data_IF_873721331647
#
_entry.id   IF_873721331647
#
_cell.length_a   1.000
_cell.length_b   1.000
_cell.length_c   1.000
_cell.angle_alpha   90.00
_cell.angle_beta   90.00
_cell.angle_gamma   90.00
#
_symmetry.space_group_name_H-M   'P 1'
#
loop_
_entity.id
_entity.type
_entity.pdbx_description
1 polymer ?
#
# COMPACT_ATOMS: atom_id res chain seq x y z
N UNK A 1 9.49 20.53 -18.39
CA UNK A 1 10.47 19.91 -18.18
C UNK A 1 10.23 18.37 -18.73
N UNK A 2 9.19 18.11 -17.28
CA UNK A 2 9.13 16.98 -17.35
C UNK A 2 7.75 16.25 -18.72
N UNK A 3 7.18 17.51 -18.87
CA UNK A 3 6.28 17.29 -19.53
C UNK A 3 6.05 17.35 -21.41
N UNK A 4 7.72 18.01 -21.41
CA UNK A 4 7.98 18.78 -22.89
C UNK A 4 8.88 16.95 -23.30
N UNK A 5 9.26 16.57 -22.14
CA UNK A 5 9.74 14.86 -22.30
C UNK A 5 8.81 13.92 -22.63
N UNK A 6 7.71 13.90 -21.49
CA UNK A 6 6.89 13.10 -21.89
C UNK A 6 5.04 13.99 -21.57
N UNK A 7 5.19 14.17 -22.80
CA UNK A 7 3.53 14.98 -23.07
C UNK A 7 2.68 14.43 -22.92
N UNK A 8 2.40 12.76 -22.99
CA UNK A 8 1.59 11.99 -22.53
C UNK A 8 1.07 11.30 -21.39
N UNK A 9 1.78 11.51 -20.10
CA UNK A 9 2.04 11.59 -18.98
C UNK A 9 0.93 10.98 -18.32
N UNK A 10 -0.56 11.96 -18.31
CA UNK A 10 -1.40 11.59 -17.58
C UNK A 10 -1.92 9.90 -18.32
N UNK A 11 -1.62 9.42 -19.46
CA UNK A 11 -2.45 8.42 -19.83
C UNK A 11 -1.33 6.85 -19.63
N UNK A 12 -0.01 7.15 -18.56
CA UNK A 12 0.92 6.05 -18.59
C UNK A 12 0.68 5.58 -17.51
N UNK A 13 1.27 4.35 -17.08
CA UNK A 13 1.50 4.01 -15.89
C UNK A 13 2.80 4.13 -15.18
N UNK A 14 2.50 4.82 -14.13
CA UNK A 14 3.91 5.01 -13.43
C UNK A 14 3.70 3.88 -12.60
N UNK A 15 5.27 3.55 -12.06
CA UNK A 15 5.81 2.51 -11.06
C UNK A 15 6.67 3.17 -10.41
N UNK A 16 6.93 2.96 -9.09
CA UNK A 16 7.91 3.62 -8.39
C UNK A 16 8.28 2.87 -6.86
N UNK A 17 9.80 2.67 -6.90
CA UNK A 17 10.46 2.15 -5.45
C UNK A 17 11.48 2.87 -5.31
N UNK A 18 11.39 2.99 -4.17
CA UNK A 18 12.21 3.44 -3.26
C UNK A 18 11.99 4.46 -1.82
N UNK A 19 13.13 5.10 -0.90
CA UNK A 19 12.51 5.40 0.33
C UNK A 19 11.35 5.93 0.25
N UNK A 20 10.18 6.07 1.50
CA UNK A 20 8.58 6.60 1.43
C UNK A 20 8.83 7.68 1.09
N UNK A 21 9.26 8.85 1.39
CA UNK A 21 9.67 10.22 1.39
C UNK A 21 9.58 10.37 -0.48
N UNK A 22 10.22 9.50 -0.71
CA UNK A 22 10.75 9.82 -2.37
C UNK A 22 9.39 9.30 -3.07
N UNK A 23 9.29 8.43 -2.68
CA UNK A 23 7.76 7.82 -3.54
C UNK A 23 6.64 8.62 -3.05
N UNK A 24 6.29 8.91 -2.13
CA UNK A 24 5.14 9.91 -1.50
C UNK A 24 5.48 11.84 -2.44
N UNK A 25 6.72 11.55 -2.64
CA UNK A 25 7.11 13.11 -3.94
C UNK A 25 6.66 12.71 -4.78
N UNK A 26 6.95 11.55 -5.53
CA UNK A 26 6.68 11.08 -6.60
C UNK A 26 5.30 11.08 -7.00
N UNK A 27 4.40 10.28 -6.51
CA UNK A 27 2.93 10.36 -6.08
C UNK A 27 2.43 11.63 -6.38
N UNK A 28 2.92 12.59 -5.45
CA UNK A 28 2.31 13.96 -5.78
C UNK A 28 2.50 14.87 -6.51
N UNK A 29 3.76 14.49 -7.25
CA UNK A 29 4.41 15.84 -8.37
C UNK A 29 3.72 14.69 -9.99
N UNK A 30 3.29 13.35 -10.13
CA UNK A 30 2.51 12.96 -11.05
C UNK A 30 0.61 12.72 -11.04
N UNK A 31 0.93 12.56 -10.06
CA UNK A 31 -0.71 12.58 -9.83
C UNK A 31 -1.31 14.23 -9.96
N UNK A 32 -0.62 15.61 -9.83
CA UNK A 32 -0.68 16.81 -9.99
C UNK A 32 -0.40 16.85 -11.64
N UNK A 33 -0.11 16.16 -12.16
CA UNK A 33 -0.05 16.38 -13.34
C UNK A 33 -1.24 15.38 -14.39
N UNK A 34 -2.01 14.20 -13.59
CA UNK A 34 -3.04 14.41 -14.37
C UNK A 34 -3.07 12.16 -14.23
N UNK A 35 -1.69 11.93 -13.50
CA UNK A 35 -1.57 10.16 -13.81
C UNK A 35 -2.83 9.68 -12.84
N UNK A 36 -3.64 8.55 -13.24
CA UNK A 36 -4.46 8.15 -12.84
C UNK A 36 -4.03 6.37 -12.24
N UNK A 37 -2.89 5.76 -13.26
CA UNK A 37 -2.20 4.51 -12.98
C UNK A 37 -0.62 5.13 -12.42
N UNK A 38 -0.89 5.19 -10.70
CA UNK A 38 0.15 4.93 -9.86
C UNK A 38 0.14 4.11 -9.16
N UNK A 39 1.24 3.35 -8.67
CA UNK A 39 1.69 1.94 -8.44
C UNK A 39 3.14 2.32 -7.57
N UNK A 40 3.08 1.81 -6.00
CA UNK A 40 4.44 2.07 -5.60
C UNK A 40 4.81 0.80 -4.34
N UNK A 41 5.84 0.11 -4.89
CA UNK A 41 6.15 -0.99 -3.63
C UNK A 41 7.11 -0.18 -2.96
N UNK A 42 6.00 -0.61 -1.57
CA UNK A 42 6.53 0.00 0.03
C UNK A 42 7.76 -1.48 0.32
N UNK A 43 9.00 -0.93 0.46
CA UNK A 43 9.71 -1.76 0.84
C UNK A 43 9.80 -1.59 2.54
N UNK A 44 9.30 -2.12 3.79
CA UNK A 44 9.15 -2.14 5.12
C UNK A 44 7.91 -0.83 5.55
N UNK A 45 7.06 -1.66 5.45
CA UNK A 45 5.88 -0.81 6.36
C UNK A 45 6.16 -0.87 7.93
N UNK A 46 5.91 1.02 8.45
CA UNK A 46 5.85 1.32 9.67
C UNK A 46 5.18 -0.37 10.29
N UNK A 47 5.35 -0.44 11.36
CA UNK A 47 4.61 -1.51 12.64
C UNK A 47 3.66 -0.79 12.67
N UNK A 48 2.24 -1.26 12.34
CA UNK A 48 0.89 -0.84 12.61
C UNK A 48 0.76 -0.85 14.19
N UNK A 49 -0.22 0.07 14.45
CA UNK A 49 -0.50 0.17 16.26
C UNK A 49 -0.95 -0.90 16.52
N UNK A 50 -0.20 -1.53 17.37
CA UNK A 50 -0.44 -3.04 18.44
C UNK A 50 -2.27 -2.67 18.68
N UNK A 51 -2.79 -4.01 18.54
CA UNK A 51 -3.93 -4.19 18.79
C UNK A 51 -3.75 -4.24 20.09
N UNK A 52 -4.81 -3.76 21.08
CA UNK A 52 -5.21 -3.60 22.82
C UNK A 52 -6.30 -4.80 22.66
N UNK A 53 -6.52 -5.77 21.76
CA UNK A 53 -7.72 -6.23 22.24
C UNK A 53 -6.85 -8.20 20.99
N UNK A 54 -7.54 -8.92 21.51
CA UNK A 54 -7.62 -10.29 20.21
C UNK A 54 -8.33 -10.28 19.17
N UNK A 55 -8.67 -10.88 18.54
CA UNK A 55 -9.56 -10.58 17.37
C UNK A 55 -10.10 -11.96 17.05
N UNK A 56 -11.20 -11.92 16.81
CA UNK A 56 -12.26 -13.22 16.65
C UNK A 56 -12.83 -13.03 15.53
N UNK A 57 -11.86 -13.49 14.54
CA UNK A 57 -12.69 -14.02 12.79
C UNK A 57 -13.38 -15.03 12.35
N UNK A 58 -13.37 -15.29 11.10
CA UNK A 58 -14.28 -16.33 10.76
C UNK A 58 -13.70 -16.66 9.18
N UNK A 59 -13.74 -17.59 8.42
CA UNK A 59 -13.73 -17.79 7.16
C UNK A 59 -14.93 -18.31 6.37
N UNK A 60 -15.20 -18.31 5.21
CA UNK A 60 -16.03 -18.21 4.44
C UNK A 60 -15.69 -20.07 4.44
N UNK A 61 -14.83 -20.37 3.66
CA UNK A 61 -14.32 -21.65 3.39
C UNK A 61 -12.90 -22.14 4.18
N UNK A 62 -12.72 -23.40 5.05
CA UNK A 62 -13.66 -24.14 5.78
C UNK A 62 -14.68 -22.45 6.59
N UNK A 63 -16.24 -22.65 6.34
CA UNK A 63 -16.94 -22.41 7.81
C UNK A 63 -16.49 -22.44 8.94
N UNK A 64 -15.45 -21.58 9.28
CA UNK A 64 -14.97 -22.08 11.06
C UNK A 64 -14.49 -20.86 11.78
N UNK A 65 -15.03 -20.65 13.08
CA UNK A 65 -14.18 -19.88 13.71
C UNK A 65 -12.96 -19.74 14.58
N UNK A 66 -12.30 -18.79 14.15
CA UNK A 66 -10.80 -18.43 14.73
C UNK A 66 -10.43 -17.03 15.75
N UNK A 67 -9.41 -17.37 16.27
CA UNK A 67 -8.91 -16.38 17.57
C UNK A 67 -7.57 -15.73 17.54
N UNK A 68 -7.43 -14.53 16.74
CA UNK A 68 -6.00 -14.18 16.63
C UNK A 68 -5.57 -13.81 18.46
N UNK A 69 -4.57 -13.70 19.26
CA UNK A 69 -4.33 -13.48 20.71
C UNK A 69 -3.65 -12.04 20.06
N UNK A 70 -3.26 -11.40 21.11
CA UNK A 70 -2.56 -10.20 21.03
C UNK A 70 -1.16 -10.20 20.65
N UNK A 71 -0.60 -9.97 20.28
CA UNK A 71 0.96 -9.91 19.76
C UNK A 71 1.19 -11.09 18.17
N UNK A 72 0.53 -11.62 17.74
CA UNK A 72 0.04 -12.35 16.67
C UNK A 72 -0.22 -11.56 15.41
N UNK A 73 -0.18 -12.09 14.27
CA UNK A 73 -0.61 -11.87 13.11
C UNK A 73 -1.93 -12.61 13.11
N UNK A 74 -2.81 -12.21 11.93
CA UNK A 74 -3.76 -13.28 11.76
C UNK A 74 -3.36 -14.26 10.67
N UNK A 75 -2.19 -14.17 9.73
CA UNK A 75 -1.30 -14.87 9.37
C UNK A 75 -0.98 -15.98 10.34
N UNK A 76 -0.01 -16.15 11.29
CA UNK A 76 0.03 -17.05 12.21
C UNK A 76 -1.30 -17.78 13.21
N UNK A 77 -2.04 -16.76 13.22
CA UNK A 77 -3.45 -17.36 14.18
C UNK A 77 -4.11 -18.66 13.27
#
# INVERSE_FOLDING_TARGET
>A
ELLQRVPDMASRTIMTCGPAPYMDFVEQGVTALGVTRFFKEKFFTPVAETATSGLKFTKLQPAQEFYAPIGTTLLEA
#
